data_IF_556023656004
#
_entry.id   IF_556023656004
#
_cell.length_a   1.000
_cell.length_b   1.000
_cell.length_c   1.000
_cell.angle_alpha   90.00
_cell.angle_beta   90.00
_cell.angle_gamma   90.00
#
_symmetry.space_group_name_H-M   'P 1'
#
loop_
_entity.id
_entity.type
_entity.pdbx_description
1 polymer ?
#
# COMPACT_ATOMS: atom_id res chain seq x y z
N UNK A 1 -2.91 -11.90 8.95
CA UNK A 1 -3.39 -12.85 7.84
C UNK A 1 -2.12 -13.15 6.63
N UNK A 2 -1.30 -12.28 6.74
CA UNK A 2 0.12 -13.20 5.83
C UNK A 2 0.39 -14.11 6.46
N UNK A 3 0.55 -14.46 7.63
CA UNK A 3 1.24 -15.47 8.57
C UNK A 3 0.10 -16.83 8.26
N UNK A 4 -0.95 -16.32 7.80
CA UNK A 4 -2.09 -17.57 7.87
C UNK A 4 -1.95 -18.09 6.07
N UNK A 5 -1.44 -17.19 5.23
CA UNK A 5 -1.06 -17.42 3.89
C UNK A 5 -0.04 -18.22 4.00
N UNK A 6 1.22 -17.65 4.48
CA UNK A 6 2.76 -18.14 4.64
C UNK A 6 2.87 -18.28 6.13
N UNK A 7 2.95 -19.41 6.65
CA UNK A 7 3.30 -20.05 8.48
C UNK A 7 4.33 -19.88 8.03
N UNK A 8 5.44 -20.41 7.50
CA UNK A 8 6.77 -20.55 7.34
C UNK A 8 7.32 -19.17 7.73
N UNK A 9 6.74 -17.81 6.97
CA UNK A 9 7.56 -16.62 6.88
C UNK A 9 8.48 -16.13 7.50
N UNK A 10 9.59 -16.20 7.30
CA UNK A 10 10.92 -15.36 8.34
C UNK A 10 10.55 -13.63 8.02
N UNK A 11 10.18 -13.49 9.07
CA UNK A 11 10.53 -11.93 9.55
C UNK A 11 11.98 -11.54 8.78
N UNK A 12 12.28 -10.99 8.06
CA UNK A 12 13.27 -10.64 7.26
C UNK A 12 13.50 -9.25 8.09
N UNK A 13 12.95 -8.18 8.48
CA UNK A 13 13.16 -7.32 9.26
C UNK A 13 12.45 -7.37 10.55
N UNK A 14 12.33 -7.76 11.34
CA UNK A 14 11.83 -7.78 12.59
C UNK A 14 11.92 -6.80 13.57
N UNK A 15 12.91 -6.04 13.05
CA UNK A 15 13.13 -4.74 14.31
C UNK A 15 12.29 -3.81 13.66
N UNK A 16 11.86 -3.70 12.07
CA UNK A 16 10.62 -2.38 12.00
C UNK A 16 9.52 -2.57 11.64
N UNK A 17 9.10 -4.06 11.53
CA UNK A 17 7.70 -4.93 11.79
C UNK A 17 7.50 -5.92 12.73
N UNK A 18 7.12 -5.82 13.89
CA UNK A 18 7.08 -7.02 14.93
C UNK A 18 5.76 -7.51 15.78
N UNK A 19 5.25 -6.40 14.90
CA UNK A 19 3.51 -6.58 16.13
C UNK A 19 2.77 -7.08 14.92
N UNK A 20 1.59 -8.01 15.03
CA UNK A 20 0.97 -8.69 14.37
C UNK A 20 -0.19 -7.07 13.63
N UNK A 21 -0.23 -6.18 14.19
CA UNK A 21 -1.49 -4.96 13.69
C UNK A 21 -0.28 -3.99 12.87
N UNK A 22 0.77 -4.52 12.58
CA UNK A 22 2.22 -3.59 11.78
C UNK A 22 1.59 -4.23 9.77
N UNK A 23 1.91 -3.56 9.16
CA UNK A 23 2.15 -3.82 7.83
C UNK A 23 3.17 -5.10 7.45
N UNK A 24 2.77 -6.28 6.81
CA UNK A 24 4.04 -6.87 6.51
C UNK A 24 5.11 -6.54 5.70
N UNK A 25 6.33 -6.91 5.84
CA UNK A 25 7.27 -5.90 4.91
C UNK A 25 8.68 -6.77 4.49
N UNK A 26 9.17 -6.60 3.93
CA UNK A 26 10.45 -7.65 3.19
C UNK A 26 9.86 -8.47 2.30
N UNK A 27 8.24 -8.56 2.10
CA UNK A 27 7.88 -8.98 0.64
C UNK A 27 8.49 -8.63 -0.71
N UNK A 28 8.17 -9.55 -1.49
CA UNK A 28 8.87 -8.92 -3.21
C UNK A 28 7.19 -8.90 -3.87
N UNK A 29 7.23 -8.25 -5.03
CA UNK A 29 5.90 -8.15 -5.54
C UNK A 29 5.46 -9.52 -5.88
N UNK A 30 5.88 -10.36 -6.05
CA UNK A 30 5.34 -11.85 -6.92
C UNK A 30 4.76 -12.43 -4.92
N UNK A 31 5.43 -12.62 -3.85
CA UNK A 31 5.03 -12.87 -2.91
C UNK A 31 3.46 -11.72 -2.39
N UNK A 32 3.30 -10.50 -2.50
CA UNK A 32 2.44 -9.99 -2.30
C UNK A 32 1.27 -10.00 -3.31
N UNK A 33 1.36 -10.32 -4.52
CA UNK A 33 0.53 -10.72 -5.65
C UNK A 33 0.09 -11.89 -5.09
N UNK A 34 0.61 -13.06 -4.90
CA UNK A 34 0.01 -14.55 -4.11
C UNK A 34 -0.63 -14.67 -3.45
N UNK A 35 -0.21 -13.68 -2.16
CA UNK A 35 -1.20 -13.53 -0.97
C UNK A 35 -2.53 -13.01 -1.29
N UNK A 36 -2.23 -12.15 -2.37
CA UNK A 36 -3.28 -10.90 -2.45
C UNK A 36 -5.20 -11.99 -3.23
N UNK A 37 -3.98 -13.01 -4.17
CA UNK A 37 -5.06 -14.04 -5.10
C UNK A 37 -5.45 -15.04 -4.01
N UNK A 38 -4.27 -15.48 -3.07
CA UNK A 38 -5.13 -16.38 -2.00
C UNK A 38 -6.01 -15.81 -1.29
N UNK A 39 -5.86 -14.65 -0.78
CA UNK A 39 -7.72 -13.93 -0.05
C UNK A 39 -8.34 -13.45 -0.87
N UNK A 40 -8.70 -13.74 -2.02
CA UNK A 40 -9.88 -13.99 -3.12
C UNK A 40 -9.74 -12.60 -3.77
N UNK A 41 -8.82 -11.61 -3.33
CA UNK A 41 -8.69 -10.37 -3.69
C UNK A 41 -7.70 -10.24 -4.94
N UNK A 42 -6.91 -9.08 -5.18
CA UNK A 42 -6.02 -8.23 -6.17
C UNK A 42 -5.16 -7.50 -5.82
N UNK A 43 -3.68 -7.25 -6.06
CA UNK A 43 -3.67 -5.94 -5.85
C UNK A 43 -4.19 -4.43 -6.72
N UNK A 44 -4.03 -3.19 -6.18
CA UNK A 44 -4.53 -2.20 -7.29
C UNK A 44 -3.78 -1.87 -8.33
N UNK A 45 -4.21 -1.43 -9.14
CA UNK A 45 -3.70 -0.84 -10.39
C UNK A 45 -3.47 0.42 -9.52
N UNK A 46 -2.35 1.21 -10.20
CA UNK A 46 -1.99 2.36 -9.93
C UNK A 46 -2.89 3.49 -9.53
N UNK A 47 -3.52 3.57 -10.67
CA UNK A 47 -4.99 4.51 -10.65
C UNK A 47 -6.04 4.40 -10.01
N UNK A 48 -6.46 3.29 -9.18
CA UNK A 48 -7.29 2.51 -8.04
C UNK A 48 -6.55 3.19 -6.78
N UNK A 49 -5.61 3.18 -6.96
CA UNK A 49 -4.37 3.26 -5.91
C UNK A 49 -4.48 5.02 -5.15
N UNK A 50 -4.19 6.03 -6.45
CA UNK A 50 -3.85 7.17 -6.69
C UNK A 50 -5.77 7.61 -6.26
N UNK A 51 -6.52 6.95 -6.71
CA UNK A 51 -7.78 7.40 -6.37
C UNK A 51 -8.36 7.23 -4.96
N UNK A 52 -7.98 6.52 -4.68
CA UNK A 52 -8.40 6.25 -3.25
C UNK A 52 -7.67 6.97 -2.58
N UNK A 53 -6.02 7.08 -2.85
CA UNK A 53 -5.66 7.95 -1.76
C UNK A 53 -6.09 9.36 -1.97
N UNK A 54 -6.20 10.48 -3.43
CA UNK A 54 -6.59 11.54 -3.05
C UNK A 54 -7.64 12.46 -3.47
N UNK A 55 -8.66 11.03 -3.61
CA UNK A 55 -10.64 11.72 -3.65
C UNK A 55 -10.62 12.06 -5.27
N UNK A 56 -11.34 12.97 -5.18
CA UNK A 56 -11.68 13.63 -6.78
C UNK A 56 -11.56 14.94 -7.05
N UNK A 57 -10.67 15.30 -6.00
CA UNK A 57 -10.20 17.22 -5.73
C UNK A 57 -8.72 17.34 -6.24
N UNK A 58 -8.30 16.29 -6.24
CA UNK A 58 -6.89 16.08 -6.82
C UNK A 58 -5.96 16.75 -6.19
N UNK A 59 -6.10 16.37 -4.55
CA UNK A 59 -5.16 17.54 -3.48
C UNK A 59 -3.59 16.66 -3.72
N UNK A 60 -2.88 16.85 -3.22
CA UNK A 60 -1.45 16.56 -2.67
C UNK A 60 -1.18 15.29 -1.59
N UNK A 61 -1.78 15.46 -0.71
CA UNK A 61 -2.05 14.40 0.48
C UNK A 61 -3.15 13.60 0.54
N UNK A 62 -3.30 12.42 1.44
CA UNK A 62 -5.12 12.16 1.60
C UNK A 62 -5.93 12.97 2.39
N UNK A 63 -5.28 13.56 3.64
CA UNK A 63 -5.97 15.15 4.28
C UNK A 63 -6.07 15.93 3.64
N UNK A 64 -5.78 16.26 2.53
CA UNK A 64 -5.59 17.60 1.51
C UNK A 64 -3.95 18.23 1.54
N UNK A 65 -4.11 19.37 1.52
CA UNK A 65 -2.82 20.50 1.66
C UNK A 65 -2.25 19.98 2.61
N UNK A 66 -0.67 20.22 2.53
CA UNK A 66 0.28 20.17 3.22
C UNK A 66 0.18 21.61 4.04
N UNK A 67 -0.60 21.13 5.47
CA UNK A 67 -0.27 22.07 6.71
C UNK A 67 0.43 21.56 7.34
N UNK A 68 1.51 22.26 7.19
CA UNK A 68 2.86 22.01 7.99
C UNK A 68 2.79 20.39 8.56
N UNK A 69 4.28 20.45 8.92
CA UNK A 69 4.86 19.26 9.45
C UNK A 69 4.09 18.20 10.74
N UNK A 70 2.88 17.98 10.76
CA UNK A 70 2.04 17.04 11.82
C UNK A 70 1.86 15.88 11.95
N UNK A 71 2.70 15.46 13.35
CA UNK A 71 2.99 13.96 13.52
C UNK A 71 2.17 13.20 13.34
N UNK A 72 0.58 13.60 13.29
CA UNK A 72 -0.14 12.76 13.83
C UNK A 72 -0.99 12.77 12.33
N UNK A 73 -0.39 12.34 11.16
CA UNK A 73 -1.06 12.31 9.51
C UNK A 73 -0.28 10.70 8.91
N UNK A 74 1.53 11.20 9.27
CA UNK A 74 1.56 9.97 8.45
C UNK A 74 2.88 9.62 9.37
N UNK A 75 3.11 8.20 9.00
CA UNK A 75 4.44 7.76 9.61
C UNK A 75 5.51 7.74 8.37
N UNK A 76 6.31 9.16 8.32
CA UNK A 76 7.37 9.67 7.33
C UNK A 76 8.69 9.41 8.11
N UNK A 77 10.08 9.44 7.83
CA UNK A 77 11.26 9.92 8.39
C UNK A 77 11.45 11.23 9.15
N UNK A 78 10.43 11.90 8.80
CA UNK A 78 10.25 13.20 8.77
C UNK A 78 9.94 13.57 10.37
N UNK A 79 9.50 12.34 11.29
CA UNK A 79 8.92 12.43 12.89
C UNK A 79 9.42 10.94 13.78
N UNK A 80 10.28 10.84 12.68
CA UNK A 80 11.71 10.16 13.58
C UNK A 80 11.25 8.46 14.54
N UNK A 81 9.84 7.93 13.86
CA UNK A 81 9.27 6.99 14.47
C UNK A 81 10.60 5.44 13.81
N UNK A 82 11.28 5.43 12.67
CA UNK A 82 12.46 4.95 12.51
C UNK A 82 11.83 3.15 12.43
N UNK A 83 10.43 3.29 12.02
CA UNK A 83 10.01 1.41 12.10
C UNK A 83 8.58 2.01 11.51
N UNK A 84 7.94 0.71 10.93
CA UNK A 84 6.86 0.86 10.95
C UNK A 84 5.72 1.39 11.65
N UNK A 85 4.45 1.23 11.67
CA UNK A 85 3.71 1.75 12.98
C UNK A 85 2.36 0.50 12.35
N UNK A 86 1.88 0.67 13.90
CA UNK A 86 0.46 0.19 13.52
C UNK A 86 -0.52 0.54 12.40
N UNK A 87 -1.19 -0.41 11.75
CA UNK A 87 -2.05 0.18 10.66
C UNK A 87 -3.52 0.83 11.35
N UNK A 88 -3.69 2.00 10.78
CA UNK A 88 -4.89 2.65 11.05
C UNK A 88 -4.68 3.69 12.59
N UNK A 89 -3.24 3.43 12.96
CA UNK A 89 -2.58 4.61 14.07
C UNK A 89 -2.86 6.05 13.63
N UNK A 90 -2.59 6.65 12.47
CA UNK A 90 -2.76 7.51 11.67
C UNK A 90 -4.02 8.14 11.40
N UNK A 91 -5.57 7.94 12.52
CA UNK A 91 -6.55 8.69 12.16
C UNK A 91 -7.07 9.98 11.26
N UNK A 92 -5.95 11.11 11.78
CA UNK A 92 -5.90 12.44 11.07
C UNK A 92 -5.51 12.04 9.42
N UNK A 93 -4.59 11.38 8.97
CA UNK A 93 -4.32 10.74 7.50
C UNK A 93 -5.24 10.45 6.62
N UNK A 94 -6.58 10.03 7.37
CA UNK A 94 -7.44 9.17 6.50
C UNK A 94 -7.75 9.81 5.57
N UNK A 95 -8.21 9.21 3.88
CA UNK A 95 -8.32 9.88 2.64
C UNK A 95 -9.81 9.91 2.46
N UNK A 96 -9.97 10.41 1.86
CA UNK A 96 -11.69 11.26 1.23
C UNK A 96 -12.37 10.06 1.24
N UNK A 97 -11.77 8.41 0.98
CA UNK A 97 -12.63 7.10 0.75
C UNK A 97 -12.51 6.44 2.23
N UNK A 98 -11.56 6.80 3.16
CA UNK A 98 -11.49 6.34 4.34
C UNK A 98 -10.33 5.28 4.08
N UNK A 99 -9.58 5.26 2.91
CA UNK A 99 -7.95 4.54 3.37
C UNK A 99 -7.09 5.02 4.51
N UNK A 100 -6.88 4.21 5.11
CA UNK A 100 -5.52 4.43 6.11
C UNK A 100 -4.29 4.67 5.73
N UNK A 101 -3.26 5.25 5.94
CA UNK A 101 -1.95 4.88 5.58
C UNK A 101 -2.03 4.90 3.91
N UNK A 102 -2.57 5.84 3.23
CA UNK A 102 -2.19 5.99 1.75
C UNK A 102 -1.12 7.09 1.70
N UNK A 103 -0.66 7.36 2.90
CA UNK A 103 0.69 8.35 3.01
C UNK A 103 1.73 7.70 4.16
N UNK A 104 2.87 7.80 3.85
CA UNK A 104 3.47 6.99 4.86
C UNK A 104 3.60 5.31 5.01
N UNK A 105 4.31 4.88 6.18
CA UNK A 105 4.48 3.88 6.90
C UNK A 105 5.26 2.97 5.98
N UNK A 106 4.30 2.15 4.49
CA UNK A 106 5.61 1.50 3.80
C UNK A 106 5.07 1.45 2.45
N UNK A 107 5.58 1.91 1.52
CA UNK A 107 5.34 1.73 -0.01
C UNK A 107 4.48 0.63 -0.58
N UNK A 108 3.52 0.48 -1.11
CA UNK A 108 2.87 -0.71 -1.49
C UNK A 108 2.61 -0.65 -2.95
N UNK A 109 2.72 -2.38 -3.10
CA UNK A 109 3.35 -2.24 -4.46
C UNK A 109 1.83 -2.71 -5.35
N UNK A 110 1.74 -1.72 -6.42
CA UNK A 110 0.41 -2.23 -7.03
C UNK A 110 0.95 -3.17 -8.91
N UNK A 111 -0.21 -3.51 -9.04
CA UNK A 111 -0.42 -4.08 -10.11
C UNK A 111 0.33 -3.90 -11.43
N UNK A 112 0.64 -2.56 -11.51
CA UNK A 112 1.14 -1.97 -12.57
C UNK A 112 2.66 -2.37 -13.18
N UNK A 113 2.77 -2.55 -14.00
CA UNK A 113 4.00 -2.81 -14.91
C UNK A 113 4.91 -1.37 -14.92
N UNK A 114 6.10 -1.44 -15.10
CA UNK A 114 6.86 -0.18 -15.65
C UNK A 114 7.91 -0.62 -16.13
N UNK A 115 7.89 -0.37 -17.62
CA UNK A 115 8.86 -0.73 -18.40
C UNK A 115 9.90 0.55 -18.58
N UNK A 116 11.35 0.23 -18.49
CA UNK A 116 12.24 1.43 -18.60
C UNK A 116 13.46 0.71 -19.39
N UNK A 117 12.94 0.74 -21.06
CA UNK A 117 14.03 0.02 -21.69
C UNK A 117 13.76 -1.55 -21.75
N UNK A 118 15.09 -2.37 -21.25
CA UNK A 118 14.72 -3.89 -20.88
C UNK A 118 14.20 -4.09 -19.70
N UNK A 119 14.79 -3.00 -18.92
CA UNK A 119 14.30 -3.05 -17.25
C UNK A 119 12.95 -3.17 -17.00
N UNK A 120 12.54 -4.75 -16.40
CA UNK A 120 11.06 -4.26 -16.28
C UNK A 120 11.08 -4.26 -14.32
N UNK A 121 10.16 -3.23 -14.00
CA UNK A 121 9.58 -2.57 -12.65
C UNK A 121 8.49 -2.82 -12.09
N UNK A 122 8.05 -3.15 -11.08
CA UNK A 122 6.67 -2.57 -10.19
C UNK A 122 6.20 -1.17 -9.92
N UNK A 123 5.34 -0.58 -10.33
CA UNK A 123 4.60 0.58 -9.18
C UNK A 123 4.77 0.12 -7.89
N UNK A 124 5.04 0.88 -7.52
CA UNK A 124 5.26 1.40 -5.74
C UNK A 124 4.35 2.91 -5.22
N UNK A 125 3.50 2.71 -4.59
CA UNK A 125 3.05 3.61 -4.06
C UNK A 125 2.96 4.37 -2.84
N UNK A 126 2.91 5.73 -1.97
CA UNK A 126 2.57 6.18 -0.72
C UNK A 126 3.62 6.40 0.18
N UNK A 127 4.52 6.24 -0.21
CA UNK A 127 5.82 6.70 0.40
C UNK A 127 6.32 5.29 1.98
N UNK A 128 6.94 5.50 2.98
CA UNK A 128 6.83 5.23 3.71
C UNK A 128 8.09 5.65 4.83
N UNK A 129 8.30 5.00 5.74
CA UNK A 129 8.66 6.04 7.05
C UNK A 129 10.13 5.50 6.91
N UNK A 130 10.87 5.45 5.84
CA UNK A 130 12.54 5.59 5.58
C UNK A 130 12.31 6.76 4.53
N UNK A 131 10.89 7.10 4.19
CA UNK A 131 10.81 8.65 3.19
C UNK A 131 10.99 9.47 3.65
N UNK A 132 10.84 11.29 3.12
CA UNK A 132 10.57 12.33 3.53
C UNK A 132 8.96 12.43 3.00
N UNK A 133 8.15 13.11 3.58
CA UNK A 133 6.75 13.43 3.40
C UNK A 133 6.72 14.15 2.12
N UNK A 134 7.83 14.65 1.41
CA UNK A 134 7.41 14.88 -0.31
C UNK A 134 7.36 13.62 -0.91
N UNK A 135 7.55 12.02 -0.75
CA UNK A 135 7.17 11.03 -1.10
C UNK A 135 6.22 10.29 -1.37
N UNK A 136 5.53 11.29 -0.36
CA UNK A 136 4.48 10.43 0.51
C UNK A 136 2.79 11.37 -0.06
N UNK A 137 3.17 11.68 -1.36
CA UNK A 137 1.98 12.67 -2.32
C UNK A 137 1.58 11.70 -3.01
N UNK A 138 0.24 11.64 -3.03
CA UNK A 138 -0.90 10.93 -3.86
C UNK A 138 -0.47 10.74 -4.93
N UNK A 139 -0.17 12.25 -5.80
CA UNK A 139 0.78 11.70 -7.24
C UNK A 139 1.67 11.08 -6.94
N UNK A 140 2.95 11.21 -6.28
CA UNK A 140 4.61 10.52 -6.03
C UNK A 140 4.30 8.69 -6.56
N UNK A 141 5.54 8.52 -7.28
CA UNK A 141 5.21 6.63 -7.70
C UNK A 141 6.64 6.80 -7.73
N UNK A 142 6.83 5.57 -6.96
CA UNK A 142 7.58 4.90 -7.14
C UNK A 142 8.25 3.55 -8.52
N UNK A 143 9.25 3.20 -8.63
CA UNK A 143 9.53 2.13 -9.15
C UNK A 143 10.33 0.87 -8.69
N UNK A 144 10.37 -0.35 -8.60
CA UNK A 144 11.47 -1.07 -7.59
C UNK A 144 11.40 -2.76 -8.19
N UNK A 145 12.31 -3.17 -8.24
CA UNK A 145 12.95 -4.94 -8.86
C UNK A 145 11.65 -5.46 -8.42
N UNK A 146 10.88 -6.36 -9.26
CA UNK A 146 9.76 -7.33 -8.41
C UNK A 146 10.47 -8.52 -7.90
N UNK A 147 11.77 -8.82 -7.90
CA UNK A 147 12.47 -9.55 -6.93
C UNK A 147 12.72 -9.06 -5.96
N UNK A 148 12.96 -8.14 -5.64
CA UNK A 148 13.99 -7.33 -4.80
C UNK A 148 12.86 -6.99 -3.18
N UNK A 149 13.42 -7.80 -2.33
CA UNK A 149 12.54 -7.12 -0.77
C UNK A 149 13.27 -5.90 0.26
N UNK A 150 12.59 -5.14 -0.12
CA UNK A 150 12.46 -3.77 0.55
C UNK A 150 12.12 -3.74 1.93
N UNK A 151 12.83 -3.41 3.30
CA UNK A 151 12.52 -2.99 4.61
C UNK A 151 11.75 -2.25 4.76
N UNK A 152 10.79 -1.58 3.73
CA UNK A 152 9.62 -0.42 4.08
C UNK A 152 8.54 -0.85 2.86
N UNK A 153 8.56 -2.27 2.05
CA UNK A 153 8.16 -2.32 0.85
C UNK A 153 6.93 -3.32 1.39
N UNK A 154 5.45 -3.07 1.25
CA UNK A 154 4.33 -4.20 1.51
C UNK A 154 3.28 -3.88 0.81
N UNK A 155 2.16 -4.07 1.34
CA UNK A 155 1.11 -4.12 -0.12
C UNK A 155 -0.71 -4.24 0.19
N UNK A 156 -1.64 -3.48 -0.53
CA UNK A 156 -2.95 -3.71 0.18
C UNK A 156 -3.61 -4.32 -0.71
N UNK A 157 -4.62 -4.73 -0.40
CA UNK A 157 -5.68 -5.43 -1.23
C UNK A 157 -6.84 -4.73 -1.93
N UNK A 158 -7.35 -5.16 -3.09
CA UNK A 158 -8.92 -4.33 -3.49
C UNK A 158 -9.23 -5.98 -3.87
N UNK A 159 -10.65 -5.42 -3.30
CA UNK A 159 -11.61 -6.70 -3.32
C UNK A 159 -11.97 -7.29 -4.93
N UNK A 160 -12.51 -8.15 -5.62
CA UNK A 160 -12.44 -8.18 -6.97
C UNK A 160 -14.01 -7.33 -6.94
N UNK A 161 -14.56 -7.06 -8.26
CA UNK A 161 -15.43 -6.48 -8.50
C UNK A 161 -16.58 -7.78 -7.77
N UNK A 162 -18.12 -7.32 -7.87
CA UNK A 162 -18.88 -8.57 -7.31
C UNK A 162 -19.58 -8.30 -9.21
N UNK A 163 -19.33 -10.08 -9.36
CA UNK A 163 -20.19 -10.40 -10.42
C UNK A 163 -21.39 -10.42 -10.17
N UNK A 164 -22.18 -9.31 -10.63
CA UNK A 164 -23.53 -9.31 -10.70
C UNK A 164 -24.00 -10.98 -11.15
N UNK A 165 -24.28 -11.54 -10.63
CA UNK A 165 -25.16 -12.99 -10.92
C UNK A 165 -26.35 -12.63 -11.57
N UNK A 166 -26.64 -12.35 -13.19
CA UNK A 166 -27.95 -12.56 -13.27
C UNK A 166 -28.33 -13.38 -13.32
N UNK A 167 -29.54 -13.26 -12.51
CA UNK A 167 -29.86 -14.35 -11.49
C UNK A 167 -31.53 -14.36 -13.36
N UNK A 168 -31.33 -15.05 -14.16
CA UNK A 168 -32.18 -15.21 -15.44
C UNK A 168 -33.04 -16.40 -14.35
N UNK A 169 -33.91 -15.88 -13.98
CA UNK A 169 -34.84 -17.19 -13.97
C UNK A 169 -35.44 -17.34 -14.92
N UNK A 170 -35.33 -19.01 -15.31
CA UNK A 170 -35.74 -19.46 -16.28
C UNK A 170 -37.32 -19.56 -15.81
N UNK A 171 -37.90 -18.62 -16.26
CA UNK A 171 -40.13 -18.38 -16.16
C UNK A 171 -40.25 -19.59 -17.03
N UNK A 172 -40.18 -20.85 -17.52
CA UNK A 172 -41.12 -21.74 -18.53
C UNK A 172 -42.48 -22.16 -17.23
#
# INVERSE_FOLDING_TARGET
LYKEFDPNHILRFPLYSFSDDHPVIGINFYESLVCALWLGRRLPIEKEWEKSARGIDGRDYPWGEAMGYQNDYANTCDFVIGRTSPVTEFEQGISPFGCFDMAGNVWEWCAQLHLKGQITQRVARGGSWLNYMVHSKCAYRNTFDPDERYPASGFRCVSLPLTEVDDDEDDE
#
